data_IF_073433638489
#
_entry.id   IF_073433638489
#
_cell.length_a   1.000
_cell.length_b   1.000
_cell.length_c   1.000
_cell.angle_alpha   90.00
_cell.angle_beta   90.00
_cell.angle_gamma   90.00
#
_symmetry.space_group_name_H-M   'P 1'
#
loop_
_entity.id
_entity.type
_entity.pdbx_description
1 polymer ?
#
# COMPACT_ATOMS: atom_id res chain seq x y z
N UNK A 1 -13.67 40.95 -8.01
CA UNK A 1 -12.58 41.54 -8.87
C UNK A 1 -11.54 40.46 -8.93
N UNK A 2 -10.90 40.20 -9.72
CA UNK A 2 -9.94 38.96 -9.95
C UNK A 2 -8.88 39.56 -8.78
N UNK A 3 -8.35 38.80 -8.58
CA UNK A 3 -6.88 38.95 -7.91
C UNK A 3 -5.63 38.92 -8.63
N UNK A 4 -4.69 40.04 -8.25
CA UNK A 4 -3.54 40.37 -8.89
C UNK A 4 -2.87 38.65 -8.79
N UNK A 5 -3.18 37.87 -8.53
CA UNK A 5 -2.36 36.62 -8.73
C UNK A 5 -3.23 35.61 -9.95
N UNK A 6 -4.45 36.30 -10.49
CA UNK A 6 -5.51 35.61 -11.68
C UNK A 6 -5.20 36.06 -12.79
N UNK A 7 -5.01 37.34 -12.58
CA UNK A 7 -4.06 38.44 -13.73
C UNK A 7 -3.05 38.46 -14.03
N UNK A 8 -1.75 38.09 -13.42
CA UNK A 8 -0.84 37.77 -13.96
C UNK A 8 -0.36 35.90 -14.52
N UNK A 9 -1.33 35.27 -14.15
CA UNK A 9 -1.46 33.96 -14.91
C UNK A 9 -2.84 33.65 -16.32
N UNK A 10 -2.82 35.31 -16.68
CA UNK A 10 -4.39 34.93 -17.41
C UNK A 10 -3.83 34.58 -18.72
N UNK A 11 -2.86 34.46 -19.33
CA UNK A 11 -2.40 33.85 -20.28
C UNK A 11 -1.48 32.21 -20.41
N UNK A 12 -1.92 31.34 -18.88
CA UNK A 12 -2.09 30.42 -18.92
C UNK A 12 -3.03 29.43 -18.54
N UNK A 13 -3.31 28.01 -19.02
CA UNK A 13 -4.62 27.29 -19.07
C UNK A 13 -5.05 27.45 -17.55
N UNK A 14 -4.33 27.49 -16.78
CA UNK A 14 -4.60 26.95 -15.41
C UNK A 14 -3.45 27.74 -14.08
N UNK A 15 -3.81 27.81 -12.96
CA UNK A 15 -3.20 28.21 -12.08
C UNK A 15 -2.46 26.96 -11.51
N UNK A 16 -3.33 25.90 -11.06
CA UNK A 16 -2.29 25.12 -10.79
C UNK A 16 -2.84 23.65 -12.05
N UNK A 17 -1.65 22.50 -11.74
CA UNK A 17 -2.02 21.35 -12.57
C UNK A 17 -1.85 20.31 -11.67
N UNK A 18 -3.10 19.33 -11.76
CA UNK A 18 -2.36 18.03 -10.38
C UNK A 18 -2.74 17.27 -11.86
N UNK A 19 -1.26 16.05 -11.55
CA UNK A 19 -0.97 15.22 -12.26
C UNK A 19 -1.35 13.50 -10.81
N UNK A 20 -2.63 13.36 -11.39
CA UNK A 20 -3.21 12.23 -10.86
C UNK A 20 -4.74 12.35 -10.00
N UNK A 21 -5.85 11.23 -10.37
CA UNK A 21 -7.17 11.61 -9.53
C UNK A 21 -7.22 10.56 -8.46
N UNK A 22 -6.28 9.85 -7.87
CA UNK A 22 -6.29 9.26 -6.53
C UNK A 22 -6.99 9.99 -5.48
N UNK A 23 -6.77 9.83 -4.31
CA UNK A 23 -7.20 11.11 -3.08
C UNK A 23 -6.43 12.21 -2.63
N UNK A 24 -5.15 11.76 -3.32
CA UNK A 24 -4.10 12.73 -2.85
C UNK A 24 -4.49 13.75 -4.15
N UNK A 25 -4.92 13.50 -5.16
CA UNK A 25 -5.49 14.42 -6.20
C UNK A 25 -6.73 15.05 -5.77
N UNK A 26 -7.57 14.40 -5.46
CA UNK A 26 -9.11 14.88 -5.33
C UNK A 26 -8.60 15.40 -3.87
N UNK A 27 -8.15 15.53 -2.97
CA UNK A 27 -7.97 16.16 -1.29
C UNK A 27 -7.38 17.56 -2.00
N UNK A 28 -6.25 17.68 -3.11
CA UNK A 28 -5.87 19.16 -3.52
C UNK A 28 -6.62 19.51 -4.40
N UNK A 29 -7.48 18.99 -5.28
CA UNK A 29 -8.20 19.58 -5.95
C UNK A 29 -9.45 20.38 -5.54
N UNK A 30 -10.43 19.68 -4.35
CA UNK A 30 -10.53 20.41 -3.00
C UNK A 30 -10.20 21.73 -2.64
N UNK A 31 -9.47 21.66 -2.39
CA UNK A 31 -9.13 22.71 -1.27
C UNK A 31 -8.26 24.13 -2.04
N UNK A 32 -7.62 23.67 -3.48
CA UNK A 32 -7.47 24.61 -4.46
C UNK A 32 -8.40 25.36 -5.39
N UNK A 33 -9.69 24.54 -5.22
CA UNK A 33 -11.18 25.12 -5.70
C UNK A 33 -11.49 26.42 -4.87
N UNK A 34 -11.28 25.70 -3.39
CA UNK A 34 -12.16 26.80 -2.67
C UNK A 34 -11.13 28.20 -2.18
N UNK A 35 -9.67 28.22 -2.96
CA UNK A 35 -9.30 28.96 -2.69
C UNK A 35 -9.68 29.70 -4.35
N UNK A 36 -10.62 29.70 -4.82
CA UNK A 36 -10.57 30.73 -6.27
C UNK A 36 -9.94 30.32 -7.73
N UNK A 37 -8.81 28.91 -7.17
CA UNK A 37 -8.03 28.86 -8.23
C UNK A 37 -8.42 28.25 -9.48
N UNK A 38 -7.32 28.31 -10.79
CA UNK A 38 -8.23 27.52 -11.62
C UNK A 38 -7.65 26.29 -11.83
N UNK A 39 -8.11 25.16 -11.45
CA UNK A 39 -7.23 23.72 -11.52
C UNK A 39 -7.70 23.02 -12.30
N UNK A 40 -6.77 22.09 -12.73
CA UNK A 40 -7.30 20.69 -13.71
C UNK A 40 -6.30 19.81 -13.28
N UNK A 41 -7.63 18.32 -13.24
CA UNK A 41 -7.07 17.09 -13.17
C UNK A 41 -6.19 16.59 -14.12
N UNK A 42 -5.21 15.99 -14.46
CA UNK A 42 -4.84 14.87 -15.51
C UNK A 42 -4.78 13.55 -15.26
N UNK A 43 -5.41 12.68 -15.46
CA UNK A 43 -5.57 11.26 -15.26
C UNK A 43 -5.13 9.98 -16.30
N UNK A 44 -4.38 9.35 -15.52
CA UNK A 44 -4.13 8.38 -16.92
C UNK A 44 -4.93 7.77 -17.41
N UNK A 45 -5.68 6.88 -16.03
CA UNK A 45 -7.17 5.84 -16.17
C UNK A 45 -8.33 6.66 -16.83
N UNK A 46 -9.55 5.82 -17.15
CA UNK A 46 -10.39 6.43 -17.66
C UNK A 46 -11.80 7.05 -16.49
N UNK A 47 -11.60 6.68 -15.66
CA UNK A 47 -11.97 7.64 -13.74
C UNK A 47 -11.05 8.01 -13.10
N UNK A 48 -11.28 8.61 -12.04
CA UNK A 48 -11.05 8.80 -10.79
C UNK A 48 -10.99 7.23 -9.90
N UNK A 49 -9.64 7.69 -9.10
CA UNK A 49 -9.67 6.18 -7.46
C UNK A 49 -8.26 5.65 -7.45
N UNK A 50 -7.69 6.55 -8.33
CA UNK A 50 -6.11 6.13 -8.58
C UNK A 50 -6.01 4.54 -7.90
N UNK A 51 -5.19 4.19 -7.08
CA UNK A 51 -5.52 2.85 -6.46
C UNK A 51 -6.72 2.05 -6.75
N UNK A 52 -8.17 2.29 -6.05
CA UNK A 52 -8.83 1.86 -6.21
C UNK A 52 -9.56 1.64 -7.86
N UNK A 53 -8.96 2.35 -8.41
CA UNK A 53 -9.38 2.38 -9.96
C UNK A 53 -9.00 0.97 -10.65
N UNK A 54 -7.66 1.23 -10.58
CA UNK A 54 -6.84 0.31 -11.25
C UNK A 54 -6.36 -1.03 -10.66
N UNK A 55 -6.71 -1.16 -9.09
CA UNK A 55 -6.60 -2.74 -8.65
C UNK A 55 -7.71 -3.35 -8.72
N UNK A 56 -8.69 -3.90 -9.43
CA UNK A 56 -9.36 -4.85 -9.30
C UNK A 56 -9.88 -5.67 -9.23
N UNK A 57 -8.21 -6.39 -8.28
CA UNK A 57 -8.05 -7.98 -8.44
C UNK A 57 -9.68 -8.57 -7.05
N UNK A 58 -9.63 -9.78 -7.36
CA UNK A 58 -10.45 -10.61 -6.51
C UNK A 58 -9.64 -10.50 -4.98
N UNK A 59 -10.43 -9.84 -3.44
CA UNK A 59 -9.92 -9.65 -2.41
C UNK A 59 -9.25 -8.17 -2.32
N UNK A 60 -9.06 -7.47 -2.99
CA UNK A 60 -8.69 -5.92 -3.21
C UNK A 60 -9.32 -5.46 -2.13
N UNK A 61 -8.35 -4.92 -0.52
CA UNK A 61 -9.24 -4.42 -0.01
C UNK A 61 -8.01 -3.35 1.19
N UNK A 62 -8.34 -2.60 1.43
CA UNK A 62 -7.10 -1.67 2.31
C UNK A 62 -7.01 -2.14 3.73
N UNK A 63 -5.83 -2.03 4.58
CA UNK A 63 -5.42 -2.70 5.61
C UNK A 63 -5.60 -1.87 6.67
N UNK A 64 -6.46 -0.90 6.47
CA UNK A 64 -7.09 0.07 7.90
C UNK A 64 -8.53 0.31 7.71
N UNK A 65 -9.19 0.59 9.11
CA UNK A 65 -10.77 1.03 9.29
C UNK A 65 -11.57 1.85 8.44
N UNK A 66 -12.23 1.03 7.88
CA UNK A 66 -12.98 1.69 7.06
C UNK A 66 -13.14 3.14 7.60
N UNK A 67 -13.60 3.61 8.60
CA UNK A 67 -14.43 4.99 9.54
C UNK A 67 -12.93 5.79 9.45
N UNK A 68 -11.21 5.33 9.22
CA UNK A 68 -10.06 6.07 9.42
C UNK A 68 -9.67 6.09 7.95
N UNK A 69 -10.18 4.90 6.84
CA UNK A 69 -9.98 5.03 5.42
C UNK A 69 -11.26 6.50 4.83
N UNK A 70 -11.21 7.49 5.14
CA UNK A 70 -12.07 8.32 4.52
C UNK A 70 -11.23 10.12 4.80
N UNK A 71 -11.96 11.38 4.57
CA UNK A 71 -11.60 12.11 4.50
C UNK A 71 -11.92 12.85 5.48
N UNK A 72 -11.67 13.50 6.58
CA UNK A 72 -11.44 14.22 8.00
C UNK A 72 -12.23 15.59 7.36
N UNK A 73 -12.14 16.22 6.07
CA UNK A 73 -12.42 17.32 5.82
C UNK A 73 -13.94 17.84 5.90
N UNK A 74 -14.31 17.06 5.60
CA UNK A 74 -16.11 17.28 4.80
C UNK A 74 -16.84 16.21 5.48
N UNK A 75 -17.46 17.24 6.13
CA UNK A 75 -19.10 16.73 6.94
C UNK A 75 -19.94 16.08 6.64
N UNK A 76 -20.14 16.72 5.50
CA UNK A 76 -20.99 16.28 4.62
C UNK A 76 -21.07 14.84 3.81
N UNK A 77 -19.73 14.38 3.84
CA UNK A 77 -19.52 13.48 2.91
C UNK A 77 -19.69 11.86 4.29
N UNK A 78 -19.00 12.65 5.28
CA UNK A 78 -19.52 11.47 6.81
C UNK A 78 -20.48 11.20 7.14
N UNK A 79 -21.28 12.22 7.20
CA UNK A 79 -23.00 12.47 7.60
C UNK A 79 -23.50 11.85 6.41
N UNK A 80 -23.39 11.39 5.37
CA UNK A 80 -24.19 10.48 4.24
C UNK A 80 -23.56 9.52 3.85
N UNK A 81 -22.49 8.80 3.84
CA UNK A 81 -21.92 7.92 3.45
C UNK A 81 -22.06 6.92 4.55
N UNK A 82 -21.72 5.38 4.08
CA UNK A 82 -22.33 4.47 4.58
C UNK A 82 -21.34 3.25 4.35
N UNK A 83 -20.44 2.80 5.36
CA UNK A 83 -19.84 1.78 5.25
C UNK A 83 -19.93 0.21 5.53
N UNK A 84 -19.83 -0.86 4.68
CA UNK A 84 -20.63 -2.20 4.77
C UNK A 84 -19.92 -3.06 5.49
N UNK A 85 -18.70 -2.90 5.56
CA UNK A 85 -17.52 -3.34 6.46
C UNK A 85 -16.67 -2.64 7.15
N UNK A 86 -16.07 -2.94 8.07
CA UNK A 86 -14.49 -2.83 9.14
C UNK A 86 -13.59 -2.80 8.14
N UNK A 87 -13.70 -3.41 7.15
CA UNK A 87 -12.52 -2.75 5.94
C UNK A 87 -13.01 -2.80 4.77
N UNK A 88 -13.50 -2.04 3.96
CA UNK A 88 -14.41 -2.74 3.04
C UNK A 88 -13.06 -2.54 1.43
N UNK A 89 -14.05 -3.09 0.62
CA UNK A 89 -13.18 -4.23 -0.43
C UNK A 89 -13.18 -2.89 -1.05
N UNK A 90 -12.10 -2.78 -2.08
CA UNK A 90 -11.80 -2.46 -3.66
C UNK A 90 -13.15 -1.83 -4.32
N UNK A 91 -13.87 -2.71 -4.34
CA UNK A 91 -15.40 -1.93 -5.20
C UNK A 91 -16.12 -0.67 -4.37
N UNK A 92 -16.41 -0.70 -2.99
CA UNK A 92 -17.08 0.11 -2.16
C UNK A 92 -16.01 0.78 -1.62
N UNK A 93 -14.95 1.09 -2.10
CA UNK A 93 -14.00 2.50 -2.04
C UNK A 93 -14.44 2.96 -2.98
N UNK A 94 -13.85 2.31 -4.59
CA UNK A 94 -14.45 2.99 -5.73
C UNK A 94 -15.44 3.76 -4.83
N UNK A 95 -16.87 3.30 -5.05
CA UNK A 95 -18.06 4.05 -5.03
C UNK A 95 -18.15 5.47 -3.94
N UNK A 96 -17.33 5.24 -2.86
CA UNK A 96 -16.91 6.21 -1.90
C UNK A 96 -16.30 7.23 -2.60
N UNK A 97 -15.25 7.25 -3.37
CA UNK A 97 -14.99 8.21 -4.09
C UNK A 97 -15.31 8.49 -5.01
N UNK A 98 -16.49 7.67 -5.87
CA UNK A 98 -17.34 8.45 -6.93
C UNK A 98 -18.12 9.39 -6.06
N UNK A 99 -18.60 9.16 -4.95
CA UNK A 99 -19.65 9.82 -4.25
C UNK A 99 -18.79 11.05 -4.04
N UNK A 100 -17.75 10.60 -3.03
CA UNK A 100 -17.59 11.88 -3.06
C UNK A 100 -16.89 13.63 -4.08
N UNK A 101 -16.72 12.40 -5.21
CA UNK A 101 -16.10 13.45 -6.49
C UNK A 101 -17.42 13.84 -6.82
N UNK A 102 -18.66 13.45 -6.76
CA UNK A 102 -20.00 14.24 -7.41
C UNK A 102 -20.84 14.50 -6.53
N UNK A 103 -20.66 14.35 -4.88
CA UNK A 103 -21.05 15.29 -3.87
C UNK A 103 -20.44 16.44 -4.19
N UNK A 104 -19.38 16.70 -4.29
CA UNK A 104 -18.57 18.04 -4.06
C UNK A 104 -18.35 18.69 -5.67
N UNK A 105 -19.22 18.30 -6.78
CA UNK A 105 -19.00 18.62 -8.48
C UNK A 105 -17.36 18.49 -8.54
N UNK A 106 -16.51 17.80 -8.33
CA UNK A 106 -15.27 18.07 -8.95
C UNK A 106 -14.90 17.63 -9.52
N UNK A 107 -15.74 16.44 -10.46
CA UNK A 107 -15.45 15.50 -11.57
C UNK A 107 -15.18 16.91 -12.74
N UNK A 108 -16.16 17.90 -12.78
CA UNK A 108 -15.57 18.54 -14.08
C UNK A 108 -14.26 19.33 -14.20
N UNK A 109 -13.18 19.15 -13.21
CA UNK A 109 -12.10 20.00 -13.27
C UNK A 109 -10.70 19.01 -13.83
N UNK A 110 -11.77 17.78 -13.95
CA UNK A 110 -10.37 16.23 -14.40
C UNK A 110 -10.60 16.13 -15.35
N UNK A 111 -10.15 15.38 -15.98
CA UNK A 111 -9.65 14.98 -17.47
C UNK A 111 -9.08 13.56 -17.76
N UNK A 112 -9.60 12.63 -17.85
CA UNK A 112 -9.51 11.41 -18.03
C UNK A 112 -8.45 10.67 -19.15
N UNK A 113 -8.20 9.57 -19.06
CA UNK A 113 -7.57 9.20 -20.28
C UNK A 113 -6.19 9.95 -20.90
N UNK A 114 -5.50 10.32 -19.98
CA UNK A 114 -4.92 11.84 -20.09
C UNK A 114 -3.49 11.12 -19.45
N UNK A 115 -3.01 10.93 -19.99
CA UNK A 115 -1.44 10.22 -19.23
C UNK A 115 -0.61 11.58 -19.40
N UNK A 116 -0.01 11.67 -18.30
CA UNK A 116 1.23 12.94 -18.82
C UNK A 116 2.50 12.24 -18.91
N UNK A 117 3.52 12.85 -19.97
CA UNK A 117 4.73 12.54 -20.09
C UNK A 117 5.89 13.00 -19.44
N UNK A 118 5.78 14.35 -19.97
CA UNK A 118 6.91 15.33 -19.11
C UNK A 118 6.00 16.62 -18.64
N UNK A 119 6.56 17.18 -18.06
CA UNK A 119 6.99 18.41 -17.69
C UNK A 119 8.38 19.23 -17.47
N UNK A 120 8.01 20.37 -18.07
CA UNK A 120 9.30 21.33 -18.14
C UNK A 120 8.65 22.66 -17.38
N UNK A 121 9.99 23.14 -16.96
CA UNK A 121 9.67 24.60 -16.45
C UNK A 121 10.37 25.64 -17.44
N UNK A 122 9.57 26.53 -17.84
CA UNK A 122 9.71 27.91 -18.67
C UNK A 122 10.07 29.35 -17.85
N UNK A 123 11.54 29.10 -18.05
CA UNK A 123 11.91 30.33 -17.00
C UNK A 123 11.77 31.77 -17.88
N UNK A 124 10.98 32.06 -18.58
CA UNK A 124 10.91 32.97 -19.52
C UNK A 124 9.26 33.81 -18.89
N UNK A 125 8.59 32.79 -18.63
CA UNK A 125 7.27 32.76 -18.02
C UNK A 125 6.60 32.27 -16.41
N UNK A 126 7.70 31.96 -16.13
CA UNK A 126 7.87 31.11 -14.70
C UNK A 126 6.97 30.04 -14.52
N UNK A 127 6.21 29.63 -15.40
CA UNK A 127 5.43 28.39 -15.52
C UNK A 127 5.88 27.03 -15.91
N UNK A 128 5.37 26.03 -15.63
CA UNK A 128 5.08 24.78 -16.43
C UNK A 128 4.78 24.38 -17.80
N UNK A 129 5.55 23.60 -18.88
CA UNK A 129 4.35 23.33 -19.24
C UNK A 129 4.23 21.69 -19.71
N UNK A 130 3.36 21.00 -19.16
CA UNK A 130 3.16 19.51 -19.39
C UNK A 130 2.54 19.10 -20.82
N UNK A 131 3.23 18.04 -21.29
CA UNK A 131 2.78 17.40 -22.34
C UNK A 131 2.23 16.12 -21.85
N UNK A 132 1.24 15.61 -22.91
CA UNK A 132 0.56 14.11 -22.28
C UNK A 132 1.00 13.52 -23.77
N UNK A 133 0.51 11.71 -23.52
CA UNK A 133 1.03 10.80 -24.76
C UNK A 133 0.46 11.35 -26.00
N UNK A 134 -0.71 12.07 -26.01
CA UNK A 134 -1.21 12.55 -27.18
C UNK A 134 -0.62 13.74 -27.61
N UNK A 135 0.68 14.38 -27.29
CA UNK A 135 1.29 15.39 -28.00
C UNK A 135 0.17 16.93 -27.17
N UNK A 136 -0.46 16.84 -26.69
CA UNK A 136 -1.31 17.68 -26.11
C UNK A 136 -0.89 18.51 -24.86
N UNK A 137 -0.64 19.78 -24.96
CA UNK A 137 -0.28 20.70 -24.23
C UNK A 137 -0.80 21.56 -23.06
N UNK A 138 -0.33 21.77 -21.72
CA UNK A 138 -1.04 22.61 -20.79
C UNK A 138 -0.11 23.43 -20.18
N UNK A 139 -0.66 24.13 -19.84
CA UNK A 139 0.35 25.29 -19.14
C UNK A 139 0.16 25.85 -17.65
N UNK A 140 0.76 25.70 -16.76
CA UNK A 140 -0.09 25.99 -15.22
C UNK A 140 1.01 26.71 -14.47
N UNK A 141 0.84 27.05 -13.63
CA UNK A 141 1.91 28.62 -12.81
C UNK A 141 2.56 27.37 -11.66
N UNK A 142 1.86 26.23 -11.61
CA UNK A 142 2.27 25.45 -10.32
C UNK A 142 1.95 23.93 -10.77
N UNK A 143 2.50 23.06 -10.73
CA UNK A 143 2.02 21.43 -10.52
C UNK A 143 1.74 20.85 -9.08
N UNK A 144 0.92 19.77 -9.13
CA UNK A 144 0.96 18.84 -8.04
C UNK A 144 0.99 17.53 -8.47
N UNK A 145 2.08 16.69 -8.03
CA UNK A 145 2.53 15.48 -8.54
C UNK A 145 1.69 14.63 -7.52
N UNK A 146 -0.04 14.03 -7.96
CA UNK A 146 -0.04 13.17 -7.11
C UNK A 146 -0.29 12.09 -7.76
N UNK A 147 0.75 11.24 -8.18
CA UNK A 147 1.08 10.26 -9.33
C UNK A 147 0.99 8.49 -8.37
N UNK A 148 0.77 8.61 -7.43
CA UNK A 148 0.75 7.82 -6.05
C UNK A 148 2.15 7.01 -6.02
N UNK A 149 2.83 6.16 -5.39
CA UNK A 149 3.97 5.28 -4.92
C UNK A 149 3.87 4.34 -5.66
N UNK A 150 2.59 3.35 -5.76
CA UNK A 150 2.64 2.29 -6.05
C UNK A 150 1.41 1.81 -6.90
N UNK A 151 1.79 2.92 -8.84
CA UNK A 151 1.07 2.99 -9.25
C UNK A 151 1.86 1.73 -10.80
N UNK A 152 2.98 1.89 -11.32
CA UNK A 152 3.62 0.95 -12.28
C UNK A 152 3.98 -0.59 -11.93
N UNK A 153 3.35 -1.33 -12.38
CA UNK A 153 3.60 -2.55 -11.87
C UNK A 153 4.88 -2.98 -12.50
N UNK A 154 5.72 -4.11 -11.29
CA UNK A 154 7.11 -4.50 -11.80
C UNK A 154 6.58 -6.17 -12.24
N UNK A 155 6.97 -6.36 -13.50
CA UNK A 155 6.45 -7.49 -14.00
C UNK A 155 8.13 -8.56 -13.89
N UNK A 156 7.94 -9.91 -13.21
CA UNK A 156 8.94 -10.34 -12.70
C UNK A 156 9.83 -10.82 -14.06
N UNK A 157 10.89 -11.22 -13.70
CA UNK A 157 11.98 -11.74 -14.94
C UNK A 157 12.27 -13.03 -14.87
N UNK A 158 10.98 -13.59 -15.46
CA UNK A 158 10.93 -15.38 -15.79
C UNK A 158 11.74 -15.53 -17.01
N UNK A 159 13.17 -16.34 -16.99
CA UNK A 159 14.00 -16.87 -17.62
C UNK A 159 12.77 -17.72 -18.58
N UNK A 160 12.68 -17.11 -19.87
CA UNK A 160 12.33 -17.83 -21.15
C UNK A 160 11.07 -17.12 -21.04
N UNK A 161 11.02 -15.80 -20.59
CA UNK A 161 9.95 -14.94 -21.26
C UNK A 161 8.59 -15.29 -20.90
N UNK A 162 7.69 -14.33 -19.82
CA UNK A 162 6.35 -14.33 -19.50
C UNK A 162 5.20 -14.20 -20.95
N UNK A 163 5.75 -13.88 -21.81
CA UNK A 163 5.03 -13.23 -23.23
C UNK A 163 4.86 -14.89 -23.74
N UNK A 164 5.47 -15.72 -23.81
CA UNK A 164 5.58 -17.02 -24.14
C UNK A 164 4.66 -18.12 -23.90
N UNK A 165 3.93 -17.56 -22.37
CA UNK A 165 2.89 -18.29 -21.61
C UNK A 165 1.71 -18.31 -22.72
N UNK A 166 0.87 -19.44 -22.82
CA UNK A 166 -0.05 -19.79 -23.71
C UNK A 166 -1.45 -19.25 -23.53
N UNK A 167 -1.63 -19.77 -21.69
CA UNK A 167 -2.79 -18.88 -21.58
C UNK A 167 -3.44 -17.75 -20.61
N UNK A 168 -4.21 -17.46 -19.97
CA UNK A 168 -4.49 -15.66 -19.82
C UNK A 168 -3.58 -15.33 -18.68
N UNK A 169 -2.88 -14.09 -18.74
CA UNK A 169 -1.91 -13.69 -17.62
C UNK A 169 -1.85 -12.22 -17.39
N UNK A 170 -2.12 -11.90 -16.42
CA UNK A 170 -1.96 -10.21 -15.86
C UNK A 170 -1.07 -9.64 -14.80
N UNK A 171 -1.28 -8.70 -14.42
CA UNK A 171 -0.68 -8.04 -13.14
C UNK A 171 -1.84 -7.99 -12.62
N UNK A 172 -1.92 -7.87 -11.07
CA UNK A 172 -2.93 -7.76 -10.20
C UNK A 172 -3.42 -6.26 -9.98
N UNK A 173 -2.20 -5.35 -10.44
CA UNK A 173 -2.74 -3.78 -10.01
C UNK A 173 -2.91 -3.06 -12.16
N UNK A 174 -3.24 -4.38 -12.75
CA UNK A 174 -3.97 -4.12 -14.69
C UNK A 174 -4.65 -5.31 -14.66
N UNK A 175 -5.72 -5.73 -13.32
CA UNK A 175 -6.44 -6.30 -13.44
C UNK A 175 -7.94 -5.89 -14.66
N UNK A 176 -7.88 -7.07 -15.57
CA UNK A 176 -8.98 -6.74 -16.27
C UNK A 176 -10.46 -7.04 -15.75
N UNK A 177 -11.52 -5.77 -16.12
CA UNK A 177 -12.78 -5.45 -15.60
C UNK A 177 -13.59 -6.37 -15.61
N UNK A 178 -13.51 -7.32 -16.97
CA UNK A 178 -14.53 -8.17 -17.41
C UNK A 178 -13.92 -9.58 -16.91
N UNK A 179 -12.78 -10.28 -16.16
CA UNK A 179 -12.50 -11.26 -15.52
C UNK A 179 -12.67 -10.92 -14.40
N UNK A 180 -13.73 -11.76 -14.03
CA UNK A 180 -14.35 -11.71 -12.51
C UNK A 180 -14.05 -12.76 -11.87
N UNK A 181 -14.50 -12.97 -10.65
CA UNK A 181 -13.71 -14.15 -9.76
C UNK A 181 -14.83 -15.51 -10.00
N UNK A 182 -15.70 -15.20 -10.80
CA UNK A 182 -16.58 -16.67 -11.10
C UNK A 182 -16.10 -16.46 -12.76
N UNK A 183 -15.68 -15.61 -13.37
CA UNK A 183 -14.49 -16.28 -14.53
C UNK A 183 -13.37 -17.21 -14.34
N UNK A 184 -12.80 -17.41 -12.95
CA UNK A 184 -11.89 -18.24 -12.67
C UNK A 184 -12.30 -19.02 -12.16
N UNK A 185 -13.31 -19.64 -12.26
CA UNK A 185 -14.47 -21.11 -11.18
C UNK A 185 -14.00 -22.05 -12.01
N UNK A 186 -13.42 -22.88 -10.97
CA UNK A 186 -12.72 -24.42 -11.39
C UNK A 186 -11.76 -24.21 -12.33
N UNK A 187 -11.07 -23.22 -12.29
CA UNK A 187 -9.93 -22.46 -13.67
C UNK A 187 -8.62 -23.52 -12.64
N UNK A 188 -7.35 -23.61 -13.33
CA UNK A 188 -6.15 -23.45 -12.50
C UNK A 188 -5.76 -22.20 -13.04
N UNK A 189 -4.81 -22.01 -11.29
CA UNK A 189 -4.25 -20.32 -10.95
C UNK A 189 -3.05 -20.45 -10.35
N UNK A 190 -2.48 -19.83 -10.88
CA UNK A 190 -1.22 -20.03 -10.32
C UNK A 190 -0.89 -17.98 -9.89
N UNK A 191 -0.67 -18.04 -8.70
CA UNK A 191 -0.75 -16.71 -8.09
C UNK A 191 1.11 -16.71 -7.53
N UNK A 192 1.79 -15.60 -8.28
CA UNK A 192 3.61 -15.40 -8.16
C UNK A 192 3.38 -14.03 -6.97
N UNK A 193 4.46 -14.19 -6.25
CA UNK A 193 4.28 -13.46 -4.81
C UNK A 193 3.14 -13.66 -4.10
N UNK A 194 3.57 -13.26 -2.50
CA UNK A 194 2.84 -13.45 -1.20
C UNK A 194 3.12 -11.79 -0.57
N UNK A 195 3.16 -10.73 -1.23
CA UNK A 195 3.23 -9.53 -0.33
C UNK A 195 1.51 -9.30 -0.15
N UNK A 196 0.92 -8.29 0.28
CA UNK A 196 -0.30 -7.83 0.73
C UNK A 196 -1.23 -8.11 -0.63
N UNK A 197 -0.94 -7.88 -1.45
CA UNK A 197 -1.71 -8.21 -2.85
C UNK A 197 -1.85 -9.77 -3.38
N UNK A 198 -0.91 -10.14 -3.56
CA UNK A 198 -1.03 -11.57 -3.38
C UNK A 198 -1.50 -12.97 -2.40
N UNK A 199 -1.22 -12.40 -0.96
CA UNK A 199 -2.19 -12.74 0.29
C UNK A 199 -3.53 -12.60 -0.03
N UNK A 200 -4.31 -11.23 -0.43
CA UNK A 200 -5.41 -11.14 -0.79
C UNK A 200 -6.27 -12.24 -2.18
N UNK A 201 -5.65 -11.67 -2.80
CA UNK A 201 -5.31 -12.65 -3.95
C UNK A 201 -5.71 -14.40 -3.58
N UNK A 202 -4.73 -14.94 -2.93
CA UNK A 202 -4.82 -16.24 -2.93
C UNK A 202 -5.94 -16.62 -1.80
N UNK A 203 -6.42 -15.40 -0.77
CA UNK A 203 -7.50 -15.98 0.41
C UNK A 203 -8.75 -15.66 -0.63
N UNK A 204 -9.01 -14.49 -1.64
CA UNK A 204 -10.32 -14.45 -2.31
C UNK A 204 -10.30 -15.74 -3.29
N UNK A 205 -9.46 -16.71 -3.79
CA UNK A 205 -9.54 -17.32 -4.84
C UNK A 205 -9.71 -19.39 -4.43
N UNK A 206 -8.86 -19.19 -3.53
CA UNK A 206 -8.95 -20.56 -2.91
C UNK A 206 -10.30 -21.59 -2.78
N UNK A 207 -11.02 -20.93 -2.54
CA UNK A 207 -12.49 -21.84 -2.37
C UNK A 207 -13.20 -21.46 -3.94
N UNK A 208 -12.87 -20.80 -4.86
CA UNK A 208 -13.03 -20.65 -6.25
C UNK A 208 -12.83 -21.41 -7.45
N UNK A 209 -11.34 -21.42 -7.56
CA UNK A 209 -10.51 -22.15 -8.67
C UNK A 209 -10.43 -23.77 -8.49
N UNK A 210 -10.60 -24.24 -9.30
CA UNK A 210 -9.71 -25.85 -9.34
C UNK A 210 -9.52 -26.42 -8.90
N UNK A 211 -7.78 -25.32 -9.08
CA UNK A 211 -6.74 -25.66 -8.57
C UNK A 211 -5.47 -24.32 -8.34
N UNK A 212 -5.04 -24.59 -7.20
CA UNK A 212 -4.34 -23.03 -7.18
C UNK A 212 -2.72 -23.12 -6.42
N UNK A 213 -2.29 -22.68 -7.40
CA UNK A 213 -0.44 -22.92 -7.03
C UNK A 213 0.13 -21.51 -6.64
N UNK A 214 0.83 -21.08 -5.65
CA UNK A 214 0.82 -19.95 -5.07
C UNK A 214 2.58 -20.11 -4.96
N UNK A 215 3.59 -19.58 -5.68
CA UNK A 215 4.59 -19.00 -5.88
C UNK A 215 5.67 -18.11 -5.05
N UNK A 216 6.09 -19.02 -4.02
CA UNK A 216 6.35 -18.10 -2.99
C UNK A 216 7.97 -18.08 -3.25
N UNK A 217 8.38 -17.09 -2.88
CA UNK A 217 10.35 -16.55 -2.83
C UNK A 217 10.50 -16.54 -1.67
N UNK A 218 9.92 -15.48 -0.61
CA UNK A 218 10.12 -15.39 0.72
C UNK A 218 9.00 -15.04 1.63
N UNK A 219 8.48 -15.85 2.19
CA UNK A 219 6.97 -15.62 3.38
C UNK A 219 7.59 -14.09 3.91
N UNK A 220 6.01 -13.85 3.76
CA UNK A 220 5.87 -12.22 4.69
C UNK A 220 5.04 -12.93 6.09
N UNK A 221 5.50 -11.94 6.99
CA UNK A 221 4.62 -11.94 7.89
C UNK A 221 3.01 -11.78 8.04
N UNK A 222 1.99 -12.16 8.50
CA UNK A 222 0.55 -11.77 8.13
C UNK A 222 -0.02 -12.38 9.20
N UNK A 223 -1.40 -10.71 9.64
CA UNK A 223 -1.84 -10.92 10.89
C UNK A 223 -3.69 -11.15 10.49
N UNK A 224 -4.39 -11.32 11.57
CA UNK A 224 -5.43 -11.89 10.76
C UNK A 224 -5.91 -10.55 11.20
N UNK A 225 -6.70 -9.97 10.07
CA UNK A 225 -7.90 -8.73 9.90
C UNK A 225 -8.79 -9.15 10.69
N UNK A 226 -9.39 -9.54 10.94
CA UNK A 226 -11.14 -9.49 11.74
C UNK A 226 -11.93 -8.50 10.93
N UNK A 227 -12.18 -8.49 9.72
CA UNK A 227 -12.86 -7.79 9.03
C UNK A 227 -14.31 -8.30 9.74
N UNK A 228 -15.69 -7.46 9.46
CA UNK A 228 -16.39 -7.25 10.06
C UNK A 228 -17.46 -6.39 9.17
N UNK A 229 -18.88 -7.05 9.08
CA UNK A 229 -19.75 -6.54 8.74
C UNK A 229 -20.09 -5.82 9.35
N UNK A 230 -21.05 -3.93 8.57
CA UNK A 230 -21.28 -3.01 9.80
C UNK A 230 -23.13 -2.86 8.52
N UNK A 231 -23.84 -3.21 10.37
CA UNK A 231 -24.84 -2.48 9.92
C UNK A 231 -26.03 -1.29 10.05
N UNK A 232 -26.93 -1.30 9.43
CA UNK A 232 -27.31 0.70 8.85
C UNK A 232 -27.18 0.86 10.35
N UNK A 233 -27.61 0.42 11.24
CA UNK A 233 -27.39 0.76 12.92
C UNK A 233 -26.72 0.93 13.58
N UNK A 234 -25.90 -0.21 13.01
CA UNK A 234 -24.07 -0.01 13.84
C UNK A 234 -23.82 1.06 12.92
N UNK A 235 -23.46 2.11 11.57
CA UNK A 235 -23.35 2.76 11.17
C UNK A 235 -23.97 4.31 11.90
N UNK A 236 -24.91 3.81 12.44
CA UNK A 236 -25.28 5.60 13.05
C UNK A 236 -24.30 5.47 14.21
N UNK A 237 -24.23 4.59 14.75
CA UNK A 237 -23.82 4.79 15.70
C UNK A 237 -22.21 4.65 15.39
N UNK A 238 -21.61 4.25 14.82
CA UNK A 238 -19.89 4.46 14.65
C UNK A 238 -20.31 6.09 13.89
N UNK A 239 -20.83 6.60 13.30
CA UNK A 239 -20.84 7.96 13.08
C UNK A 239 -20.59 8.82 13.74
N UNK A 240 -21.32 8.90 15.00
CA UNK A 240 -20.99 10.26 16.47
C UNK A 240 -19.46 9.36 16.84
N UNK A 241 -18.92 8.94 16.59
CA UNK A 241 -17.63 8.45 16.75
C UNK A 241 -16.05 8.95 15.87
N UNK A 242 -16.89 9.36 14.63
CA UNK A 242 -15.68 10.02 14.21
C UNK A 242 -14.77 11.07 14.85
N UNK A 243 -15.18 12.10 15.32
CA UNK A 243 -14.12 12.52 16.08
C UNK A 243 -12.85 12.14 16.92
N UNK A 244 -13.57 11.06 17.53
CA UNK A 244 -12.42 10.27 18.69
C UNK A 244 -11.62 9.16 17.42
N UNK A 245 -12.34 8.59 16.82
CA UNK A 245 -11.44 8.04 15.72
C UNK A 245 -10.04 8.90 14.77
N UNK A 246 -10.67 10.36 14.36
CA UNK A 246 -9.52 11.14 13.87
C UNK A 246 -8.58 11.56 14.69
N UNK A 247 -9.09 11.86 16.32
CA UNK A 247 -8.15 12.24 17.25
C UNK A 247 -7.31 11.00 17.47
N UNK A 248 -7.49 9.74 17.87
CA UNK A 248 -7.12 8.54 17.38
C UNK A 248 -6.09 8.25 16.58
N UNK A 249 -6.13 8.41 15.24
CA UNK A 249 -5.26 9.11 14.02
C UNK A 249 -4.21 10.07 13.80
N UNK A 250 -4.19 10.86 14.61
CA UNK A 250 -3.64 11.86 14.37
C UNK A 250 -2.43 11.95 15.89
N UNK A 251 -2.99 11.50 16.50
CA UNK A 251 -2.07 10.73 18.06
C UNK A 251 -1.55 9.53 17.95
N UNK A 252 -2.03 8.68 17.25
CA UNK A 252 -1.01 7.32 17.01
C UNK A 252 0.16 7.43 15.41
N UNK A 253 1.11 7.08 16.66
CA UNK A 253 2.46 7.04 15.65
C UNK A 253 2.22 6.60 13.85
N UNK A 254 1.25 5.98 13.64
CA UNK A 254 1.38 5.73 12.20
C UNK A 254 -0.21 5.77 11.59
N UNK A 255 -0.66 6.55 12.23
CA UNK A 255 -1.85 7.44 12.11
C UNK A 255 -3.27 6.35 11.37
N UNK A 256 -3.53 4.85 12.45
CA UNK A 256 -3.98 4.13 12.25
C UNK A 256 -4.91 4.15 13.71
N UNK A 257 -6.49 4.28 13.72
CA UNK A 257 -7.72 3.86 14.20
C UNK A 257 -7.33 3.40 15.53
N UNK A 258 -6.29 2.60 16.28
CA UNK A 258 -5.77 2.60 17.30
C UNK A 258 -4.49 3.11 17.94
N UNK A 259 -4.89 3.60 19.35
CA UNK A 259 -3.42 4.04 20.62
C UNK A 259 -2.50 3.32 20.00
N UNK A 260 -1.48 4.19 20.24
CA UNK A 260 0.02 3.77 20.16
C UNK A 260 0.56 3.50 21.21
N UNK A 261 1.38 2.00 21.39
CA UNK A 261 1.46 1.75 22.73
C UNK A 261 3.17 2.37 23.12
N UNK A 262 3.73 3.15 23.96
CA UNK A 262 4.86 3.42 24.02
C UNK A 262 5.71 3.38 24.50
N UNK A 263 5.32 2.44 25.54
CA UNK A 263 5.92 1.50 26.40
C UNK A 263 7.25 0.42 25.93
N UNK A 264 7.93 -0.13 26.78
CA UNK A 264 8.92 -1.22 26.18
C UNK A 264 8.46 -2.74 26.50
N UNK A 265 8.80 -3.29 26.11
CA UNK A 265 9.20 -4.99 26.26
C UNK A 265 9.46 -5.44 27.46
N UNK A 266 10.06 -4.53 28.46
CA UNK A 266 11.13 -4.59 29.53
C UNK A 266 10.48 -4.27 30.79
N UNK A 267 8.68 -3.28 30.23
CA UNK A 267 7.88 -2.50 31.18
C UNK A 267 7.13 -4.03 32.04
N UNK A 268 6.95 -5.08 31.24
CA UNK A 268 6.33 -6.63 31.77
C UNK A 268 7.17 -7.56 32.06
N UNK A 269 6.53 -8.33 32.48
CA UNK A 269 6.71 -9.58 32.94
C UNK A 269 6.85 -10.46 32.17
N UNK A 270 7.16 -11.68 31.46
CA UNK A 270 6.87 -12.67 29.79
C UNK A 270 5.36 -12.90 30.38
N UNK A 271 4.96 -12.98 31.20
CA UNK A 271 3.39 -13.58 31.53
C UNK A 271 2.44 -12.24 31.37
N UNK A 272 2.77 -10.88 31.46
CA UNK A 272 2.21 -9.83 31.15
C UNK A 272 2.15 -9.31 29.83
N UNK A 273 3.48 -9.26 29.11
CA UNK A 273 3.55 -9.33 28.19
C UNK A 273 2.47 -10.55 27.21
N UNK A 274 2.42 -11.93 27.30
CA UNK A 274 2.11 -12.79 26.30
C UNK A 274 0.97 -12.72 26.25
N UNK A 275 0.06 -11.92 27.74
CA UNK A 275 -1.48 -11.61 27.73
C UNK A 275 -1.69 -10.46 27.34
N UNK A 276 -0.35 -9.47 26.79
CA UNK A 276 -1.22 -7.87 26.36
C UNK A 276 -1.27 -8.53 24.92
N UNK A 277 -0.19 -9.26 24.43
CA UNK A 277 -0.02 -9.90 22.74
C UNK A 277 -0.82 -10.61 22.82
N UNK A 278 -2.11 -11.39 23.37
CA UNK A 278 -2.94 -12.34 23.30
C UNK A 278 -4.28 -11.63 23.10
N UNK A 279 -4.66 -10.48 23.74
CA UNK A 279 -5.33 -9.65 23.81
C UNK A 279 -5.35 -8.52 22.38
N UNK A 280 -3.96 -8.14 22.32
CA UNK A 280 -3.61 -7.44 21.17
C UNK A 280 -3.98 -8.42 19.93
N UNK A 281 -3.71 -9.48 19.63
CA UNK A 281 -3.93 -10.16 18.95
C UNK A 281 -5.21 -10.64 18.35
N UNK A 282 -6.15 -10.40 19.40
CA UNK A 282 -7.28 -10.70 19.06
C UNK A 282 -8.58 -9.32 18.35
N UNK A 283 -7.82 -8.36 18.53
CA UNK A 283 -8.41 -7.19 17.87
C UNK A 283 -8.19 -6.74 16.51
N UNK A 284 -9.12 -6.15 15.55
CA UNK A 284 -9.59 -6.13 14.30
C UNK A 284 -7.83 -5.47 14.22
N UNK A 285 -7.29 -5.02 12.50
CA UNK A 285 -6.88 -3.89 12.11
C UNK A 285 -5.03 -4.65 12.73
N UNK A 286 -4.67 -3.40 12.77
CA UNK A 286 -3.33 -2.69 13.13
C UNK A 286 -2.90 -2.53 14.70
N UNK A 287 -3.82 -3.08 15.41
CA UNK A 287 -3.79 -3.00 16.77
C UNK A 287 -2.57 -3.68 17.10
N UNK A 288 -2.16 -5.37 16.43
CA UNK A 288 -1.22 -6.15 16.21
C UNK A 288 0.25 -5.70 16.23
N UNK A 289 0.25 -4.47 15.47
CA UNK A 289 1.76 -3.79 15.05
C UNK A 289 1.64 -2.23 15.76
N UNK A 290 0.58 -1.58 15.77
CA UNK A 290 0.74 -0.25 16.69
C UNK A 290 0.57 -0.15 18.05
N UNK A 291 -0.32 -0.58 18.87
CA UNK A 291 -0.74 -1.20 20.01
C UNK A 291 0.27 -2.16 21.12
N UNK A 292 1.30 -2.94 20.34
CA UNK A 292 2.22 -3.55 21.26
C UNK A 292 3.73 -2.50 21.87
N UNK A 293 4.57 -3.06 22.60
CA UNK A 293 5.15 -1.92 23.21
C UNK A 293 6.05 -2.23 22.05
N UNK A 294 6.69 -0.81 22.11
CA UNK A 294 7.27 -0.16 20.58
C UNK A 294 8.55 -0.67 20.49
N UNK A 295 9.42 -1.01 21.02
CA UNK A 295 10.70 -1.38 21.32
C UNK A 295 10.70 -2.82 20.60
N UNK A 296 9.47 -3.42 19.68
CA UNK A 296 9.93 -4.52 18.84
C UNK A 296 10.57 -3.57 17.62
N UNK A 297 10.05 -2.45 17.32
CA UNK A 297 10.55 -1.70 16.38
C UNK A 297 11.77 -1.44 15.77
N UNK A 298 12.46 -1.40 17.16
CA UNK A 298 13.98 -0.69 17.16
C UNK A 298 14.88 -1.90 18.26
N UNK A 299 14.45 -2.57 18.84
CA UNK A 299 14.82 -3.72 19.18
C UNK A 299 15.27 -5.16 18.46
N UNK A 300 16.14 -6.01 18.40
CA UNK A 300 16.21 -7.11 17.74
C UNK A 300 16.18 -8.14 18.84
N UNK A 301 15.85 -8.10 20.01
CA UNK A 301 15.83 -9.22 21.38
C UNK A 301 13.90 -8.80 21.58
N UNK A 302 13.65 -7.92 21.49
CA UNK A 302 12.21 -7.65 21.47
C UNK A 302 11.35 -8.22 19.99
N UNK A 303 11.92 -7.81 19.16
CA UNK A 303 11.40 -8.50 17.92
C UNK A 303 11.14 -10.04 18.23
N UNK A 304 12.66 -10.25 17.92
CA UNK A 304 12.26 -11.88 18.29
C UNK A 304 11.79 -12.36 18.76
N UNK A 305 11.22 -11.83 20.36
CA UNK A 305 10.31 -12.28 20.88
C UNK A 305 8.61 -12.29 20.05
N UNK A 306 8.38 -11.39 20.05
CA UNK A 306 7.03 -11.13 19.25
C UNK A 306 6.70 -11.60 17.89
N UNK A 307 8.01 -11.67 17.26
CA UNK A 307 8.05 -12.58 15.76
C UNK A 307 7.75 -13.98 16.44
N UNK A 308 8.62 -14.70 17.22
CA UNK A 308 8.32 -16.36 17.85
C UNK A 308 6.85 -16.33 18.23
N UNK A 309 6.45 -15.38 19.29
CA UNK A 309 4.51 -15.46 19.28
C UNK A 309 3.50 -15.38 18.20
N UNK A 310 4.28 -14.70 17.37
CA UNK A 310 3.50 -14.62 16.22
C UNK A 310 3.49 -16.05 15.31
N UNK A 311 4.99 -16.57 14.90
CA UNK A 311 5.20 -18.15 14.40
C UNK A 311 4.49 -19.15 15.07
N UNK A 312 4.34 -19.07 16.43
CA UNK A 312 3.65 -19.78 17.06
C UNK A 312 1.78 -19.70 16.68
N UNK A 313 1.30 -18.54 16.50
CA UNK A 313 0.00 -18.40 16.32
C UNK A 313 -0.12 -19.48 14.51
N UNK A 314 0.68 -18.40 13.85
CA UNK A 314 0.94 -18.97 12.46
C UNK A 314 0.73 -20.85 12.18
N UNK A 315 1.95 -21.26 12.63
CA UNK A 315 2.16 -22.97 12.90
C UNK A 315 0.56 -23.70 13.11
N UNK A 316 -0.16 -22.91 14.33
CA UNK A 316 -1.66 -23.72 14.59
C UNK A 316 -2.34 -23.29 13.45
N UNK A 317 -2.77 -22.61 12.77
CA UNK A 317 -3.50 -22.57 11.51
C UNK A 317 -2.82 -23.36 10.49
N UNK A 318 -2.07 -23.98 10.29
CA UNK A 318 -1.97 -24.99 9.07
C UNK A 318 -1.05 -26.41 9.53
N UNK A 319 -1.99 -27.74 9.20
CA UNK A 319 -2.39 -28.67 9.77
C UNK A 319 -0.77 -29.43 8.85
N UNK A 320 -0.24 -29.74 8.67
CA UNK A 320 1.23 -29.90 7.89
C UNK A 320 2.06 -28.91 8.14
N UNK A 321 3.29 -29.73 9.60
CA UNK A 321 4.07 -28.72 9.76
C UNK A 321 5.09 -28.60 9.04
N UNK A 322 5.32 -29.66 8.23
CA UNK A 322 6.95 -28.91 7.07
C UNK A 322 6.16 -27.75 6.11
N UNK A 323 4.66 -27.75 5.65
CA UNK A 323 4.36 -26.36 5.42
C UNK A 323 4.51 -25.30 5.62
N UNK A 324 3.91 -25.41 7.20
CA UNK A 324 4.00 -24.75 8.24
C UNK A 324 5.12 -23.92 8.68
N UNK A 325 5.92 -24.32 8.36
CA UNK A 325 7.89 -23.91 8.69
C UNK A 325 8.30 -23.05 7.31
N UNK A 326 7.84 -23.57 6.08
CA UNK A 326 8.03 -22.71 4.90
C UNK A 326 7.45 -21.56 5.01
N UNK A 327 6.11 -21.71 5.68
CA UNK A 327 5.02 -19.76 6.11
C UNK A 327 6.00 -18.85 7.18
N UNK A 328 6.99 -19.58 7.68
CA UNK A 328 7.22 -18.98 8.65
C UNK A 328 8.27 -17.53 8.22
N UNK A 329 8.75 -16.23 7.97
CA UNK A 329 9.72 -15.55 7.27
C UNK A 329 11.03 -16.06 8.38
N UNK A 330 12.11 -15.96 7.87
CA UNK A 330 13.38 -16.45 7.97
C UNK A 330 14.77 -15.44 8.18
N UNK A 331 14.32 -14.35 7.18
CA UNK A 331 15.14 -13.65 6.62
C UNK A 331 14.97 -12.19 7.44
N UNK A 332 14.22 -12.00 7.80
CA UNK A 332 13.61 -10.16 8.82
C UNK A 332 12.56 -11.15 9.90
N UNK A 333 12.31 -9.94 10.29
CA UNK A 333 11.37 -10.45 11.92
C UNK A 333 10.36 -9.53 11.41
N UNK A 334 8.99 -10.02 12.60
CA UNK A 334 7.99 -8.69 12.29
C UNK A 334 7.95 -7.19 12.31
N UNK A 335 7.19 -6.52 10.92
CA UNK A 335 6.95 -5.34 10.66
C UNK A 335 8.85 -4.70 10.03
N UNK A 336 9.61 -6.10 10.02
CA UNK A 336 10.68 -5.34 9.20
C UNK A 336 10.78 -5.36 7.39
N UNK A 337 9.12 -5.72 7.29
CA UNK A 337 8.57 -5.49 6.16
C UNK A 337 7.09 -4.64 6.36
N UNK A 338 6.67 -4.24 5.79
CA UNK A 338 4.93 -4.09 5.96
C UNK A 338 4.36 -5.38 5.89
N UNK A 339 3.69 -5.34 6.86
CA UNK A 339 2.44 -6.35 7.52
C UNK A 339 1.52 -6.39 6.78
N UNK A 340 1.07 -7.63 6.08
CA UNK A 340 -0.35 -7.37 5.52
C UNK A 340 -1.45 -8.10 6.38
N UNK A 341 -2.48 -7.82 6.53
CA UNK A 341 -3.68 -8.14 6.82
C UNK A 341 -4.38 -9.50 6.09
N UNK A 342 -4.63 -10.34 6.96
CA UNK A 342 -5.80 -11.65 5.92
C UNK A 342 -6.60 -11.87 6.50
N UNK A 343 -7.69 -12.57 5.72
CA UNK A 343 -8.95 -13.18 6.33
C UNK A 343 -9.05 -14.76 5.80
N UNK A 344 -8.04 -15.87 6.69
CA UNK A 344 -8.48 -17.17 6.21
C UNK A 344 -7.35 -17.52 5.57
N UNK A 345 -5.68 -16.78 5.11
CA UNK A 345 -4.86 -16.97 4.06
C UNK A 345 -4.47 -18.52 4.07
N UNK A 346 -3.93 -18.77 5.34
CA UNK A 346 -3.07 -19.80 5.97
C UNK A 346 -4.00 -20.45 6.05
N UNK A 347 -5.24 -20.81 6.08
CA UNK A 347 -5.98 -21.73 6.49
C UNK A 347 -6.27 -22.32 5.16
N UNK A 348 -5.96 -21.64 3.55
CA UNK A 348 -6.44 -22.03 2.73
C UNK A 348 -5.30 -22.80 2.29
N UNK A 349 -4.27 -23.63 2.50
CA UNK A 349 -3.12 -24.07 2.48
C UNK A 349 -3.64 -25.39 2.73
N UNK A 350 -4.82 -25.62 3.75
CA UNK A 350 -4.99 -27.22 4.63
C UNK A 350 -5.92 -27.70 3.42
N UNK A 351 -5.95 -27.01 2.38
CA UNK A 351 -7.15 -27.54 1.24
C UNK A 351 -6.20 -27.94 0.37
N UNK A 352 -6.93 -29.60 -0.07
CA UNK A 352 -6.57 -30.44 -1.25
C UNK A 352 -5.77 -29.49 -2.58
N UNK A 353 -6.55 -28.55 -2.91
CA UNK A 353 -6.27 -27.73 -4.36
C UNK A 353 -4.96 -26.67 -4.22
N UNK A 354 -5.11 -26.42 -3.22
CA UNK A 354 -3.93 -25.67 -2.82
C UNK A 354 -2.36 -25.69 -2.55
N UNK A 355 -1.44 -25.58 -3.41
CA UNK A 355 -0.59 -26.19 -3.39
C UNK A 355 0.75 -24.62 -3.19
N UNK A 356 1.68 -24.48 -2.22
CA UNK A 356 2.77 -23.85 -2.20
C UNK A 356 3.68 -24.61 -3.01
N UNK A 357 4.70 -23.47 -3.97
CA UNK A 357 5.70 -23.86 -4.72
C UNK A 357 6.51 -23.02 -3.84
N UNK A 358 7.83 -23.34 -2.90
CA UNK A 358 9.01 -22.66 -2.53
C UNK A 358 10.05 -22.39 -3.40
N UNK A 359 10.28 -21.34 -4.01
CA UNK A 359 11.17 -20.56 -5.47
C UNK A 359 12.66 -20.99 -4.69
N UNK A 360 12.66 -20.75 -3.59
CA UNK A 360 14.22 -20.46 -2.66
C UNK A 360 14.82 -22.08 -2.80
N UNK A 361 13.64 -22.77 -2.00
CA UNK A 361 14.41 -24.35 -1.94
C UNK A 361 14.68 -24.92 -2.96
N UNK A 362 13.55 -24.73 -3.94
CA UNK A 362 13.45 -24.96 -5.44
C UNK A 362 15.00 -24.71 -6.46
N UNK A 363 15.12 -23.69 -6.43
CA UNK A 363 16.47 -23.27 -7.34
C UNK A 363 18.13 -23.80 -6.62
N UNK A 364 17.99 -24.15 -4.87
CA UNK A 364 18.97 -24.44 -4.34
C UNK A 364 19.26 -25.87 -4.32
N UNK A 365 18.09 -27.13 -5.43
CA UNK A 365 18.02 -28.02 -5.82
C UNK A 365 18.68 -28.08 -7.20
N UNK A 366 17.95 -27.71 -8.06
CA UNK A 366 18.76 -27.26 -9.50
C UNK A 366 19.94 -27.05 -9.43
N UNK A 367 20.58 -26.19 -8.93
CA UNK A 367 21.95 -25.95 -8.81
C UNK A 367 22.94 -27.18 -8.59
N UNK A 368 22.78 -28.38 -8.05
CA UNK A 368 23.04 -29.59 -7.36
C UNK A 368 22.65 -30.63 -8.53
N UNK A 369 22.23 -30.52 -10.25
CA UNK A 369 21.60 -31.62 -10.79
C UNK A 369 21.59 -30.76 -11.85
N UNK A 370 22.06 -31.66 -13.36
CA UNK A 370 21.80 -31.03 -14.61
C UNK A 370 20.15 -30.67 -14.75
N UNK A 371 20.27 -29.27 -15.79
CA UNK A 371 19.05 -28.99 -15.72
C UNK A 371 17.82 -29.60 -15.98
N UNK A 372 16.92 -29.55 -14.86
CA UNK A 372 15.67 -30.24 -15.20
C UNK A 372 14.59 -29.38 -15.49
N UNK A 373 13.87 -29.17 -16.61
CA UNK A 373 13.43 -28.01 -17.33
C UNK A 373 12.64 -27.16 -16.56
N UNK A 374 13.21 -25.97 -16.21
CA UNK A 374 12.61 -24.64 -14.94
C UNK A 374 11.15 -24.45 -15.94
N UNK A 375 10.55 -24.82 -16.10
CA UNK A 375 9.32 -24.99 -17.47
C UNK A 375 7.71 -24.79 -16.98
N UNK A 376 7.19 -23.98 -17.69
CA UNK A 376 5.77 -23.67 -17.42
C UNK A 376 4.83 -24.89 -17.14
N UNK A 377 4.72 -26.45 -17.70
CA UNK A 377 4.72 -27.40 -17.89
C UNK A 377 3.66 -27.98 -16.84
N UNK A 378 3.58 -26.92 -15.60
CA UNK A 378 2.74 -27.89 -14.03
C UNK A 378 1.63 -27.36 -14.28
N UNK A 379 1.18 -26.60 -15.68
CA UNK A 379 -0.39 -26.15 -15.72
C UNK A 379 -0.81 -25.85 -16.70
N UNK A 380 -0.42 -26.74 -18.13
CA UNK A 380 -0.73 -26.88 -19.34
C UNK A 380 -1.55 -25.83 -20.30
N UNK A 381 -1.90 -25.76 -21.00
CA UNK A 381 -2.02 -24.69 -21.76
C UNK A 381 -3.53 -23.72 -21.71
N UNK A 382 -4.72 -24.53 -20.38
CA UNK A 382 -5.55 -24.08 -20.55
C UNK A 382 -5.17 -23.07 -18.83
N UNK A 383 -4.29 -22.45 -17.98
CA UNK A 383 -4.43 -22.22 -16.93
C UNK A 383 -4.08 -20.49 -17.30
N UNK A 384 -4.66 -19.76 -15.97
CA UNK A 384 -4.57 -18.28 -15.45
C UNK A 384 -3.60 -17.72 -14.62
N UNK A 385 -2.25 -16.65 -14.75
CA UNK A 385 -1.46 -16.62 -14.10
C UNK A 385 -1.62 -15.26 -13.54
N UNK A 386 -1.46 -14.93 -12.51
CA UNK A 386 -1.77 -13.89 -11.77
C UNK A 386 -0.23 -13.41 -10.65
N UNK A 387 0.06 -12.86 -11.49
CA UNK A 387 1.20 -12.01 -10.79
C UNK A 387 0.94 -10.36 -9.74
N UNK A 388 1.76 -10.92 -8.89
CA UNK A 388 1.70 -9.89 -7.78
C UNK A 388 2.92 -9.21 -7.52
N UNK A 389 3.36 -7.76 -7.28
CA UNK A 389 4.38 -6.98 -6.64
C UNK A 389 3.53 -5.97 -5.99
N UNK A 390 3.69 -6.58 -4.49
CA UNK A 390 4.48 -5.40 -3.74
C UNK A 390 6.12 -4.91 -3.74
N UNK A 391 6.19 -3.86 -4.66
CA UNK A 391 7.70 -3.38 -4.82
C UNK A 391 8.21 -2.71 -3.30
N UNK A 392 8.49 -3.20 -2.32
CA UNK A 392 9.15 -2.82 -1.39
C UNK A 392 10.29 -2.81 -1.50
N UNK A 393 10.78 -3.67 -2.85
CA UNK A 393 12.49 -3.30 -3.43
C UNK A 393 13.04 -2.32 -3.55
N UNK A 394 12.71 -1.03 -3.03
CA UNK A 394 13.06 0.61 -2.46
C UNK A 394 14.00 0.31 -1.61
N UNK A 395 13.72 -0.75 -0.04
CA UNK A 395 14.72 -0.42 0.77
C UNK A 395 16.04 -1.72 1.08
N UNK A 396 17.43 -1.17 0.70
CA UNK A 396 18.55 -1.51 0.81
C UNK A 396 18.56 -2.52 2.13
N UNK A 397 18.60 -4.11 1.43
CA UNK A 397 18.78 -4.56 2.62
C UNK A 397 20.28 -4.41 3.34
N UNK A 398 20.04 -3.52 4.95
CA UNK A 398 20.79 -3.64 5.66
C UNK A 398 21.56 -5.31 5.89
N UNK A 399 22.64 -5.32 6.01
CA UNK A 399 23.21 -6.28 6.66
C UNK A 399 22.77 -6.53 7.93
N UNK A 400 22.70 -7.82 8.60
CA UNK A 400 22.69 -8.26 9.86
C UNK A 400 23.20 -7.42 10.42
N UNK A 401 24.67 -7.33 10.53
CA UNK A 401 25.85 -6.81 11.40
C UNK A 401 25.87 -5.42 11.48
N UNK A 402 25.23 -4.83 10.56
CA UNK A 402 25.24 -3.27 10.64
C UNK A 402 24.75 -2.34 12.03
N UNK A 403 25.28 -1.46 12.42
CA UNK A 403 24.49 -0.79 13.74
C UNK A 403 23.98 0.23 13.11
N UNK A 404 22.36 0.35 13.90
CA UNK A 404 21.34 0.86 13.04
C UNK A 404 21.29 2.51 13.13
N UNK A 405 22.45 2.94 13.85
CA UNK A 405 22.88 4.74 13.86
C UNK A 405 23.64 4.43 12.60
N UNK A 406 23.92 3.44 11.59
CA UNK A 406 24.85 4.16 10.30
C UNK A 406 24.05 3.33 9.41
N UNK A 407 23.01 3.36 9.48
CA UNK A 407 21.78 2.84 8.28
C UNK A 407 20.90 3.88 8.50
N UNK A 408 20.76 4.88 9.74
CA UNK A 408 19.70 5.68 9.06
C UNK A 408 21.15 7.45 8.67
N UNK A 409 22.31 7.34 8.95
CA UNK A 409 23.14 8.09 8.35
C UNK A 409 23.22 8.26 6.76
N UNK A 410 23.14 6.69 6.22
CA UNK A 410 23.02 6.34 5.04
C UNK A 410 22.16 6.81 4.24
N UNK A 411 20.92 6.54 4.47
CA UNK A 411 19.36 7.00 4.58
C UNK A 411 19.08 8.31 4.56
N UNK A 412 20.12 9.32 5.08
CA UNK A 412 20.23 10.61 4.84
C UNK A 412 21.30 11.28 4.22
N UNK A 413 21.94 10.63 3.63
CA UNK A 413 22.64 11.20 2.46
C UNK A 413 22.57 10.50 0.51
N UNK A 414 21.77 12.03 0.02
CA UNK A 414 21.63 12.06 -1.24
C UNK A 414 22.89 11.43 -1.99
N UNK A 415 23.20 11.21 -2.76
CA UNK A 415 24.33 11.10 -3.73
C UNK A 415 24.82 12.77 -3.83
N UNK A 416 25.66 13.12 -3.21
CA UNK A 416 26.29 14.42 -3.77
C UNK A 416 26.63 14.07 -5.30
N UNK A 417 26.09 14.85 -5.99
CA UNK A 417 26.75 15.19 -7.77
C UNK A 417 28.30 15.36 -7.58
N UNK A 418 29.19 14.68 -7.93
CA UNK A 418 30.39 15.67 -8.40
C UNK A 418 30.03 16.96 -9.60
N UNK A 419 29.54 18.08 -9.10
CA UNK A 419 29.70 19.01 -9.77
C UNK A 419 30.39 20.35 -8.68
N UNK A 420 31.53 20.91 -9.12
CA UNK A 420 32.54 22.14 -8.56
C UNK A 420 31.79 23.49 -8.73
N UNK A 421 31.82 24.21 -8.09
CA UNK A 421 31.63 25.23 -7.63
C UNK A 421 31.29 26.09 -6.11
N UNK A 422 32.38 27.02 -5.90
CA UNK A 422 32.75 27.61 -4.89
C UNK A 422 32.30 28.84 -5.01
N UNK A 423 31.34 29.46 -4.09
CA UNK A 423 31.15 31.04 -3.51
C UNK A 423 30.79 31.02 -1.44
N UNK A 424 32.00 31.64 -1.49
CA UNK A 424 31.58 31.55 0.53
C UNK A 424 30.38 33.06 0.56
N UNK A 425 30.08 32.93 1.65
CA UNK A 425 29.54 33.70 2.50
C UNK A 425 29.20 33.79 4.04
N UNK A 426 29.34 34.13 5.03
CA UNK A 426 28.77 33.24 6.36
C UNK A 426 27.46 34.21 6.99
N UNK A 427 26.31 33.67 7.08
CA UNK A 427 25.21 34.65 8.42
C UNK A 427 25.33 33.81 9.18
N UNK A 428 26.07 34.36 10.70
CA UNK A 428 25.26 33.95 12.08
C UNK A 428 24.00 33.28 12.58
N UNK A 429 24.85 32.69 13.52
CA UNK A 429 24.43 31.83 14.82
C UNK A 429 23.74 32.84 16.02
N UNK A 430 22.70 32.56 16.32
CA UNK A 430 21.57 33.37 17.63
C UNK A 430 20.93 32.24 17.67
N UNK A 431 21.20 31.63 19.22
CA UNK A 431 19.70 31.28 20.22
C UNK A 431 19.24 29.94 20.01
N UNK A 432 19.70 29.22 20.63
CA UNK A 432 19.00 27.81 21.14
C UNK A 432 18.13 28.15 22.62
N UNK A 433 16.61 27.93 22.85
CA UNK A 433 16.41 27.46 23.80
C UNK A 433 15.56 26.07 23.48
N UNK A 434 15.30 25.50 24.78
CA UNK A 434 15.06 23.88 24.26
C UNK A 434 13.36 23.63 24.68
N UNK A 435 12.75 23.16 23.68
CA UNK A 435 11.55 22.57 24.53
C UNK A 435 10.86 22.05 22.93
N UNK A 436 10.10 20.56 23.71
CA UNK A 436 9.80 19.91 22.33
C UNK A 436 10.45 18.76 21.15
N UNK A 437 11.06 17.83 21.72
CA UNK A 437 11.34 17.32 20.70
C UNK A 437 10.09 16.55 19.62
N UNK A 438 10.49 17.24 19.10
CA UNK A 438 8.98 17.13 17.65
C UNK A 438 10.11 15.40 16.87
N UNK A 439 9.41 14.84 17.29
CA UNK A 439 9.73 13.04 16.70
C UNK A 439 9.64 12.96 14.82
N UNK A 440 10.69 13.50 14.45
CA UNK A 440 11.10 13.10 12.86
C UNK A 440 9.84 12.09 12.47
N UNK A 441 8.90 12.59 11.54
CA UNK A 441 7.92 11.64 10.82
C UNK A 441 8.22 10.80 10.60
N UNK A 442 8.45 9.67 10.62
CA UNK A 442 8.63 8.35 9.98
C UNK A 442 8.12 7.65 9.19
N UNK A 443 8.72 7.14 8.25
CA UNK A 443 8.42 6.76 6.27
C UNK A 443 6.75 6.44 7.11
N UNK A 444 6.03 7.36 6.38
CA UNK A 444 3.78 6.72 6.13
C UNK A 444 3.99 5.51 5.18
N UNK A 445 3.73 5.11 6.57
CA UNK A 445 2.91 3.36 5.89
C UNK A 445 2.22 3.96 4.45
N UNK A 446 2.11 3.92 3.68
CA UNK A 446 1.40 3.99 2.65
C UNK A 446 0.90 2.79 2.14
N UNK A 447 -0.61 3.61 2.11
CA UNK A 447 -2.33 2.14 1.74
C UNK A 447 -1.89 1.95 0.64
N UNK A 448 -1.64 0.73 -0.04
CA UNK A 448 -2.14 -0.05 -0.77
C UNK A 448 -2.26 -1.20 -0.14
#
# INVERSE_FOLDING_TARGET
>A
MSSTFQLMNSNLDYDVLIVGAGLSGICNLYHLRRLGLRVKVLEAGEGEGGTWHWNRYPGARFDSESLSYTFSFCQEVLDEWSWSEAFAGQPETLRYINFLVDKLDLRRDMQFNTKVESLQFREDSNSWLAKDTQDRQYTARFIVTAVGLLNVPTLPAIPGGIDKFKGLSWHTARWPSEHTLESLRGKRVGVVGVGATGIQTVQALHEVVGSLVVFQREPNWTLPMRNSSISPEEMETLRKQWPDVFKICNDSPASFAHPGNFTTSNDYTEEQLVALWEDTYKKPGFAKVVSVPFDFLMDRAANKKYSDFIAEKIKRRINDPSLAEKMIPKRHGIAGKRVPLETNYYEAFNEPNVRLVDLITRLAIDNNHPPVPSSPHLLGTSSTWLQTTDSTAGWTQAPLDEEPSTAVRRILRAPEGTGSRQSNNPVSRAGHEPGQARFASMPLFSAV
#
